data_IF_767747641113
#
_entry.id   IF_767747641113
#
_cell.length_a   1.000
_cell.length_b   1.000
_cell.length_c   1.000
_cell.angle_alpha   90.00
_cell.angle_beta   90.00
_cell.angle_gamma   90.00
#
_symmetry.space_group_name_H-M   'P 1'
#
loop_
_entity.id
_entity.type
_entity.pdbx_description
1 polymer ?
#
# COMPACT_ATOMS: atom_id res chain seq x y z
N UNK A 1 -11.53 -19.30 2.59
CA UNK A 1 -11.27 -20.75 1.64
C UNK A 1 -10.13 -20.27 0.43
N UNK A 2 -8.62 -19.75 0.02
CA UNK A 2 -8.00 -20.39 -0.68
C UNK A 2 -7.15 -18.82 -1.32
N UNK A 3 -7.30 -17.56 -1.22
CA UNK A 3 -6.70 -16.25 -1.20
C UNK A 3 -5.26 -16.59 -1.14
N UNK A 4 -4.53 -17.42 -1.36
CA UNK A 4 -3.07 -17.96 -1.87
C UNK A 4 -2.44 -16.72 -2.05
N UNK A 5 -1.92 -15.23 -1.34
CA UNK A 5 -1.62 -14.03 -1.78
C UNK A 5 -0.10 -14.53 -1.86
N UNK A 6 0.13 -15.19 -2.75
CA UNK A 6 2.02 -15.37 -2.62
C UNK A 6 2.51 -14.91 -4.19
N UNK A 7 1.65 -13.92 -4.93
CA UNK A 7 2.19 -13.35 -6.35
C UNK A 7 1.88 -11.56 -6.17
N UNK A 8 3.00 -10.93 -5.65
CA UNK A 8 2.51 -9.57 -5.64
C UNK A 8 2.29 -8.99 -7.02
N UNK A 9 2.87 -9.72 -8.29
CA UNK A 9 2.11 -9.31 -9.53
C UNK A 9 0.62 -8.82 -9.72
N UNK A 10 -0.11 -9.53 -8.66
CA UNK A 10 -1.50 -9.43 -8.96
C UNK A 10 -2.21 -8.30 -8.17
N UNK A 11 -1.52 -7.16 -7.86
CA UNK A 11 -1.93 -5.93 -7.56
C UNK A 11 -2.10 -5.41 -8.94
N UNK A 12 -3.20 -4.86 -9.45
CA UNK A 12 -3.30 -3.67 -10.77
C UNK A 12 -3.85 -2.43 -9.94
N UNK A 13 -2.58 -1.55 -10.38
CA UNK A 13 -2.74 -0.12 -9.82
C UNK A 13 -3.33 0.81 -11.07
N UNK A 14 -4.33 1.47 -10.94
CA UNK A 14 -5.71 2.31 -11.34
C UNK A 14 -4.87 3.74 -11.12
N UNK A 15 -4.61 4.70 -12.62
CA UNK A 15 -4.52 6.06 -11.87
C UNK A 15 -5.21 7.16 -12.22
N UNK A 16 -5.82 7.60 -11.34
CA UNK A 16 -7.16 8.89 -11.29
C UNK A 16 -6.36 9.98 -11.10
N UNK A 17 -7.07 10.90 -11.73
CA UNK A 17 -6.73 12.66 -11.61
C UNK A 17 -7.48 12.67 -10.58
N UNK A 18 -6.65 12.52 -9.51
CA UNK A 18 -6.56 12.57 -7.67
C UNK A 18 -6.96 11.58 -7.00
N UNK A 19 -5.97 10.67 -7.61
CA UNK A 19 -5.78 9.31 -6.29
C UNK A 19 -4.68 8.13 -7.12
N UNK A 20 -4.54 7.32 -6.44
CA UNK A 20 -4.32 6.09 -7.29
C UNK A 20 -4.95 4.89 -6.42
N UNK A 21 -5.96 4.28 -7.43
CA UNK A 21 -6.54 3.09 -6.70
C UNK A 21 -5.44 1.29 -7.10
N UNK A 22 -5.83 1.36 -6.29
CA UNK A 22 -4.75 -0.70 -6.15
C UNK A 22 -5.80 -1.27 -6.18
N UNK A 23 -6.19 -1.80 -7.25
CA UNK A 23 -7.36 -3.24 -6.99
C UNK A 23 -6.26 -4.61 -6.65
N UNK A 24 -5.73 -4.49 -5.41
CA UNK A 24 -5.35 -6.23 -5.41
C UNK A 24 -6.74 -7.03 -5.58
N UNK A 25 -6.71 -7.95 -6.50
CA UNK A 25 -7.74 -8.54 -6.89
C UNK A 25 -8.61 -9.84 -5.95
N UNK A 26 -8.03 -9.36 -4.39
CA UNK A 26 -9.42 -9.05 -3.10
C UNK A 26 -8.65 -8.69 -2.68
N UNK A 27 -10.57 -8.15 -1.44
CA UNK A 27 -10.35 -7.37 -0.82
C UNK A 27 -9.95 -6.13 -1.17
N UNK A 28 -10.80 -4.86 -0.97
CA UNK A 28 -10.73 -3.67 -1.62
C UNK A 28 -9.71 -2.82 -1.07
N UNK A 29 -8.31 -2.45 -1.76
CA UNK A 29 -7.77 -1.29 -1.12
C UNK A 29 -7.87 0.01 -1.84
N UNK A 30 -7.27 0.83 -1.50
CA UNK A 30 -7.29 2.78 -2.30
C UNK A 30 -6.65 3.19 -1.63
N UNK A 31 -5.87 3.71 -2.24
CA UNK A 31 -5.41 5.00 -1.95
C UNK A 31 -5.35 6.27 -2.19
N UNK A 32 -5.72 6.92 -1.07
CA UNK A 32 -6.63 8.57 -1.16
C UNK A 32 -5.42 9.62 -1.48
N UNK A 33 -5.38 10.43 -2.30
CA UNK A 33 -4.56 11.82 -1.98
C UNK A 33 -3.34 11.81 -1.72
N UNK A 34 -2.39 13.00 -1.90
CA UNK A 34 -0.85 13.31 -1.37
C UNK A 34 -0.45 12.78 0.12
N UNK A 35 -1.44 12.33 0.74
CA UNK A 35 -1.36 11.41 1.85
C UNK A 35 -1.60 9.75 1.40
N UNK A 36 -0.25 9.35 1.46
CA UNK A 36 -0.18 7.75 0.84
C UNK A 36 -0.86 6.71 2.02
N UNK A 37 -2.42 6.58 1.93
CA UNK A 37 -2.72 5.70 2.72
C UNK A 37 -3.48 4.46 2.25
N UNK A 38 -3.06 3.25 2.64
CA UNK A 38 -3.78 2.28 2.13
C UNK A 38 -4.77 1.84 3.11
N UNK A 39 -5.81 1.79 2.70
CA UNK A 39 -6.73 0.77 3.46
C UNK A 39 -7.78 -0.66 2.69
N UNK A 40 -7.42 -1.43 3.95
CA UNK A 40 -7.79 -3.07 3.42
C UNK A 40 -8.60 -3.27 4.38
N UNK A 41 -9.64 -4.64 3.97
CA UNK A 41 -10.45 -4.98 4.43
C UNK A 41 -10.38 -6.36 4.81
N UNK A 42 -10.63 -7.13 5.82
CA UNK A 42 -10.82 -8.29 6.22
C UNK A 42 -11.71 -9.05 7.22
N UNK A 43 -11.73 -10.34 6.72
CA UNK A 43 -13.11 -10.92 7.42
C UNK A 43 -12.02 -11.58 8.64
N UNK A 44 -10.81 -12.03 8.66
CA UNK A 44 -9.51 -12.76 8.85
C UNK A 44 -8.73 -12.58 9.83
N UNK A 45 -8.50 -12.49 10.93
CA UNK A 45 -7.58 -11.75 11.51
C UNK A 45 -6.00 -12.11 11.15
N UNK A 46 -5.44 -11.25 10.21
CA UNK A 46 -3.65 -11.19 9.85
C UNK A 46 -3.16 -11.03 11.06
N UNK A 47 -1.96 -11.27 11.57
CA UNK A 47 -0.67 -10.63 12.04
C UNK A 47 0.36 -9.67 10.99
N UNK A 48 -0.20 -10.75 10.13
CA UNK A 48 1.20 -10.31 9.09
C UNK A 48 1.23 -8.45 8.15
N UNK A 49 -0.20 -8.52 8.63
CA UNK A 49 -0.68 -6.96 7.55
C UNK A 49 0.57 -5.94 7.79
N UNK A 50 1.43 -5.64 8.83
CA UNK A 50 2.35 -4.46 8.65
C UNK A 50 3.85 -4.97 7.87
N UNK A 51 3.56 -6.70 7.08
CA UNK A 51 4.35 -7.25 6.14
C UNK A 51 3.97 -6.45 4.62
N UNK A 52 2.36 -6.87 4.93
CA UNK A 52 2.16 -7.02 3.01
C UNK A 52 1.57 -5.04 3.26
N UNK A 53 1.33 -4.64 3.61
CA UNK A 53 1.60 -3.16 3.45
C UNK A 53 2.85 -2.11 3.21
N UNK A 54 3.87 -2.73 3.66
CA UNK A 54 5.33 -2.44 3.77
C UNK A 54 5.49 -3.13 1.99
N UNK A 55 4.82 -4.32 1.76
CA UNK A 55 5.59 -4.44 0.00
C UNK A 55 4.45 -3.58 -0.66
N UNK A 56 3.23 -3.39 -0.11
CA UNK A 56 2.06 -2.53 -1.00
C UNK A 56 2.74 -1.18 -1.07
N UNK A 57 3.30 -0.81 -0.57
CA UNK A 57 4.16 0.58 -0.33
C UNK A 57 5.57 0.38 -0.46
N UNK A 58 6.14 -0.45 -0.92
CA UNK A 58 7.15 -0.13 -2.00
C UNK A 58 7.15 -0.44 -3.39
N UNK A 59 6.06 -0.79 -3.87
CA UNK A 59 5.55 -0.90 -5.35
C UNK A 59 5.14 0.32 -5.81
N UNK A 60 4.13 1.04 -4.46
CA UNK A 60 3.42 2.51 -4.66
C UNK A 60 5.06 3.44 -5.15
N UNK A 61 5.73 3.37 -4.19
CA UNK A 61 7.06 4.27 -3.88
C UNK A 61 7.96 3.77 -4.99
N UNK A 62 7.96 2.92 -5.56
CA UNK A 62 8.97 2.70 -7.28
C UNK A 62 8.10 2.92 -8.13
N UNK A 63 7.05 2.97 -8.40
CA UNK A 63 6.06 3.71 -9.27
C UNK A 63 5.94 5.17 -9.13
N UNK A 64 6.01 6.01 -8.16
CA UNK A 64 6.03 7.40 -7.51
C UNK A 64 7.66 7.69 -8.21
N UNK A 65 8.87 6.87 -7.65
CA UNK A 65 9.72 7.46 -7.94
C UNK A 65 10.39 7.41 -9.13
N UNK A 66 10.12 6.37 -10.16
CA UNK A 66 10.08 6.07 -11.71
C UNK A 66 9.44 7.09 -12.34
N UNK A 67 10.15 7.71 -13.28
CA UNK A 67 9.62 8.68 -13.86
C UNK A 67 9.25 8.85 -15.34
N UNK A 68 8.35 7.66 -15.21
CA UNK A 68 7.37 7.13 -16.18
C UNK A 68 6.07 7.59 -16.91
N UNK A 69 5.69 8.84 -16.02
CA UNK A 69 4.45 9.52 -15.87
C UNK A 69 4.81 11.08 -16.23
N UNK A 70 5.75 11.46 -16.15
CA UNK A 70 6.31 12.79 -16.26
C UNK A 70 7.02 13.44 -17.21
N UNK A 71 7.55 12.76 -18.50
CA UNK A 71 7.81 13.39 -19.60
C UNK A 71 9.17 13.84 -19.73
N UNK A 72 9.65 14.09 -18.36
CA UNK A 72 11.04 14.31 -17.50
C UNK A 72 11.73 13.45 -18.41
N UNK A 73 13.13 13.81 -18.71
CA UNK A 73 14.26 12.24 -18.29
C UNK A 73 14.54 11.76 -17.59
N UNK A 74 14.44 12.32 -16.02
CA UNK A 74 15.40 12.36 -14.92
C UNK A 74 15.04 11.82 -13.87
N UNK A 75 14.82 10.21 -13.32
CA UNK A 75 13.78 9.84 -12.45
C UNK A 75 14.31 10.64 -11.25
N UNK A 76 13.83 10.65 -10.08
CA UNK A 76 14.29 10.73 -8.68
C UNK A 76 15.37 10.15 -8.15
N UNK A 77 16.53 11.07 -8.06
CA UNK A 77 17.67 9.68 -7.63
C UNK A 77 17.51 9.71 -6.34
N UNK A 78 17.55 8.90 -5.88
CA UNK A 78 17.39 8.35 -3.91
C UNK A 78 18.81 7.75 -4.06
N UNK A 79 19.76 7.49 -4.60
CA UNK A 79 20.88 7.57 -4.79
C UNK A 79 21.96 8.60 -4.40
N UNK A 80 21.28 9.84 -4.86
CA UNK A 80 22.06 11.00 -4.98
C UNK A 80 22.09 12.00 -3.44
N UNK A 81 22.67 12.76 -3.21
CA UNK A 81 23.25 13.61 -1.96
C UNK A 81 21.75 14.50 -1.66
N UNK A 82 20.95 14.93 -2.65
CA UNK A 82 19.73 15.28 -2.55
C UNK A 82 18.44 14.26 -1.94
N UNK A 83 17.71 15.18 -0.79
CA UNK A 83 16.35 14.59 0.05
C UNK A 83 15.45 14.63 -1.44
N UNK A 84 14.96 13.53 -1.61
CA UNK A 84 13.62 13.13 -1.71
C UNK A 84 12.47 12.80 -0.89
N UNK A 85 11.77 13.66 -1.01
CA UNK A 85 10.55 13.80 -0.02
C UNK A 85 9.57 13.00 -0.64
N UNK A 86 9.05 12.28 0.53
CA UNK A 86 8.49 11.05 0.36
C UNK A 86 7.03 11.89 1.41
N UNK A 87 5.91 11.21 0.84
CA UNK A 87 4.41 11.40 2.29
C UNK A 87 4.87 10.18 2.90
N UNK A 88 4.35 10.47 4.17
CA UNK A 88 3.99 9.99 5.46
C UNK A 88 2.82 8.66 4.85
N UNK A 89 3.27 7.86 5.13
CA UNK A 89 2.61 5.99 5.06
C UNK A 89 1.19 6.19 5.95
N UNK A 90 -0.04 5.81 5.65
CA UNK A 90 -1.07 5.64 6.76
C UNK A 90 -1.48 4.10 5.76
N UNK A 91 -1.59 2.84 6.92
CA UNK A 91 -2.50 1.70 6.31
C UNK A 91 -3.72 1.89 7.56
N UNK A 92 -4.47 1.24 6.93
CA UNK A 92 -5.59 0.67 8.17
C UNK A 92 -6.31 -0.33 7.70
N UNK A 93 -6.78 -0.95 8.74
CA UNK A 93 -7.36 -2.48 8.12
C UNK A 93 -8.53 -2.75 8.66
N UNK A 94 -9.42 -2.51 8.47
CA UNK A 94 -11.10 -3.11 8.29
C UNK A 94 -11.58 -3.99 8.59
N UNK A 95 -11.27 -4.59 10.04
CA UNK A 95 -11.65 -6.29 10.13
C UNK A 95 -13.48 -6.10 10.53
N UNK A 96 -13.96 -7.01 9.43
CA UNK A 96 -15.14 -7.48 9.56
C UNK A 96 -15.67 -9.15 9.86
N UNK A 97 -14.67 -9.63 10.66
CA UNK A 97 -14.62 -10.83 10.49
C UNK A 97 -15.93 -11.10 12.10
N UNK A 98 -15.78 -12.65 12.26
CA UNK A 98 -16.22 -13.23 13.74
C UNK A 98 -15.49 -12.78 14.68
N UNK A 99 -14.90 -13.35 15.00
CA UNK A 99 -13.64 -13.32 16.04
C UNK A 99 -13.54 -11.81 16.53
N UNK A 100 -13.94 -11.89 18.06
CA UNK A 100 -13.77 -10.52 18.76
C UNK A 100 -12.18 -9.84 18.90
N UNK A 101 -12.51 -8.76 18.64
CA UNK A 101 -11.04 -8.10 18.33
C UNK A 101 -11.60 -6.59 19.29
N UNK A 102 -10.08 -6.49 19.59
CA UNK A 102 -10.27 -4.66 20.18
C UNK A 102 -11.00 -4.00 19.20
N UNK A 103 -11.50 -2.76 19.71
CA UNK A 103 -12.19 -1.64 18.46
C UNK A 103 -10.86 -1.06 17.84
N UNK A 104 -9.61 -0.82 18.12
CA UNK A 104 -8.53 -0.22 17.90
C UNK A 104 -7.47 -1.42 17.83
N UNK A 105 -6.55 -1.68 17.12
CA UNK A 105 -5.09 -2.43 17.28
C UNK A 105 -4.36 -2.02 16.30
N UNK A 106 -2.84 -1.68 17.29
CA UNK A 106 -1.88 -1.36 16.37
C UNK A 106 -1.14 -2.81 16.36
N UNK A 107 -0.31 -2.72 14.85
CA UNK A 107 0.39 -3.88 14.72
C UNK A 107 1.65 -3.20 14.29
N UNK A 108 2.66 -3.83 14.97
CA UNK A 108 4.42 -3.00 14.07
C UNK A 108 4.77 -4.31 13.36
N UNK A 109 5.32 -3.67 12.69
CA UNK A 109 6.69 -4.70 11.63
C UNK A 109 7.53 -5.26 12.32
N UNK A 110 7.65 -4.94 13.30
CA UNK A 110 8.68 -5.22 13.89
C UNK A 110 8.61 -6.70 14.82
N UNK A 111 7.05 -6.70 15.50
CA UNK A 111 6.53 -7.32 16.28
C UNK A 111 6.93 -9.33 15.32
#
# INVERSE_FOLDING_TARGET
NGSSYDNPEDVEMVIHDGGISLSVRNDASFIVDARLSIYEHQSTVCPNMPVRSLIYFSVILSDMLSDKKKGTKKGKNIYGRRLVKIPTPYFVVFYNGEEEQPEVQELKLSD
#
